data_IF_460711022023
#
_entry.id   IF_460711022023
#
_cell.length_a   1.000
_cell.length_b   1.000
_cell.length_c   1.000
_cell.angle_alpha   90.00
_cell.angle_beta   90.00
_cell.angle_gamma   90.00
#
_symmetry.space_group_name_H-M   'P 1'
#
loop_
_entity.id
_entity.type
_entity.pdbx_description
1 polymer ?
#
# COMPACT_ATOMS: atom_id res chain seq x y z
N UNK A 1 22.79 -13.35 20.56
CA UNK A 1 23.04 -13.67 19.14
C UNK A 1 23.72 -12.02 18.37
N UNK A 2 24.46 -12.76 17.26
CA UNK A 2 24.88 -11.46 16.58
C UNK A 2 23.52 -10.98 15.43
N UNK A 3 23.43 -9.92 15.22
CA UNK A 3 23.07 -9.11 14.30
C UNK A 3 23.18 -9.29 13.19
N UNK A 4 22.62 -9.75 11.92
CA UNK A 4 23.13 -9.72 10.90
C UNK A 4 22.57 -8.57 9.78
N UNK A 5 23.32 -7.99 9.29
CA UNK A 5 23.14 -6.38 8.68
C UNK A 5 22.85 -7.46 6.95
N UNK A 6 22.10 -6.44 6.13
CA UNK A 6 21.81 -6.46 4.77
C UNK A 6 22.83 -6.81 3.95
N UNK A 7 24.05 -5.94 4.53
CA UNK A 7 25.46 -5.93 3.97
C UNK A 7 26.31 -6.63 4.24
N UNK A 8 26.02 -7.55 5.45
CA UNK A 8 27.18 -8.47 6.21
C UNK A 8 26.19 -9.98 5.28
N UNK A 9 25.00 -10.06 5.21
CA UNK A 9 24.27 -10.96 4.83
C UNK A 9 24.73 -11.03 3.05
N UNK A 10 25.08 -10.32 2.18
CA UNK A 10 25.22 -9.73 0.66
C UNK A 10 27.15 -10.36 0.95
N UNK A 11 27.23 -9.87 1.48
CA UNK A 11 29.08 -10.61 1.61
C UNK A 11 29.27 -11.80 2.45
N UNK A 12 28.92 -12.67 3.11
CA UNK A 12 28.63 -13.59 3.78
C UNK A 12 28.36 -14.65 2.59
N UNK A 13 27.26 -14.05 1.86
CA UNK A 13 26.53 -14.97 0.93
C UNK A 13 27.80 -15.08 -0.42
N UNK A 14 28.05 -13.79 -0.94
CA UNK A 14 28.90 -13.89 -1.61
C UNK A 14 30.51 -14.46 -1.80
N UNK A 15 30.66 -14.73 -0.60
CA UNK A 15 32.10 -15.47 0.10
C UNK A 15 31.85 -17.30 0.51
N UNK A 16 30.14 -17.47 0.51
CA UNK A 16 29.91 -18.69 -0.19
C UNK A 16 30.07 -19.08 1.93
N UNK A 17 29.93 -18.06 2.59
CA UNK A 17 30.08 -18.29 4.05
C UNK A 17 28.12 -18.98 4.96
N UNK A 18 27.42 -18.21 3.84
CA UNK A 18 25.94 -18.68 3.86
C UNK A 18 25.36 -19.45 2.75
N UNK A 19 24.49 -20.38 3.17
CA UNK A 19 23.50 -20.86 2.45
C UNK A 19 22.50 -19.96 2.39
N UNK A 20 21.59 -20.02 1.19
CA UNK A 20 20.40 -19.35 1.48
C UNK A 20 19.51 -20.45 0.80
N UNK A 21 18.40 -21.36 1.30
CA UNK A 21 17.47 -21.90 1.31
C UNK A 21 15.99 -20.99 1.17
N UNK A 22 15.43 -21.29 -0.05
CA UNK A 22 14.35 -20.39 -0.50
C UNK A 22 13.15 -21.63 -0.29
N UNK A 23 11.95 -20.97 0.44
CA UNK A 23 10.91 -22.35 0.44
C UNK A 23 10.03 -21.65 -1.18
N UNK A 24 10.30 -23.31 -1.95
CA UNK A 24 9.75 -23.24 -2.88
C UNK A 24 8.16 -23.15 -3.07
N UNK A 25 7.35 -23.47 -2.29
CA UNK A 25 5.52 -23.14 -2.20
C UNK A 25 5.51 -21.60 -1.76
N UNK A 26 6.21 -20.78 -1.31
CA UNK A 26 5.95 -19.29 -0.76
C UNK A 26 7.04 -18.63 -2.10
N UNK A 27 8.15 -19.00 -2.57
CA UNK A 27 8.40 -18.66 -3.95
C UNK A 27 7.58 -17.30 -4.28
N UNK A 28 6.59 -17.90 -5.55
CA UNK A 28 5.88 -17.30 -6.54
C UNK A 28 5.05 -16.04 -5.16
N UNK A 29 4.99 -16.59 -4.04
CA UNK A 29 4.02 -15.35 -3.35
C UNK A 29 4.57 -14.05 -3.47
N UNK A 30 6.32 -14.67 -2.91
CA UNK A 30 7.31 -13.30 -2.86
C UNK A 30 7.57 -12.42 -4.61
N UNK A 31 7.57 -13.19 -5.75
CA UNK A 31 7.71 -12.85 -6.64
C UNK A 31 6.59 -11.78 -6.89
N UNK A 32 5.68 -12.29 -6.69
CA UNK A 32 4.10 -11.12 -6.89
C UNK A 32 3.59 -10.52 -5.92
N UNK A 33 4.83 -10.44 -4.22
CA UNK A 33 4.45 -9.16 -3.33
C UNK A 33 5.26 -7.66 -4.16
N UNK A 34 4.80 -6.42 -3.54
CA UNK A 34 4.64 -5.71 -3.99
C UNK A 34 6.03 -4.63 -4.00
N UNK A 35 6.62 -5.20 -2.69
CA UNK A 35 8.67 -4.78 -2.39
C UNK A 35 9.34 -5.95 -3.80
N UNK A 36 9.20 -6.83 -4.39
CA UNK A 36 9.64 -7.45 -5.36
C UNK A 36 9.25 -6.40 -6.99
N UNK A 37 10.73 -6.55 -8.01
CA UNK A 37 10.76 -5.92 -8.86
C UNK A 37 9.70 -6.09 -9.85
N UNK A 38 9.30 -5.39 -10.51
CA UNK A 38 8.14 -5.32 -11.91
C UNK A 38 8.16 -6.07 -12.58
N UNK A 39 9.86 -6.22 -13.00
CA UNK A 39 10.22 -6.46 -14.25
C UNK A 39 9.57 -7.68 -14.42
N UNK A 40 10.08 -8.82 -13.88
CA UNK A 40 9.91 -10.24 -14.21
C UNK A 40 8.29 -10.98 -13.35
N UNK A 41 7.69 -9.57 -12.85
CA UNK A 41 6.05 -10.68 -12.91
C UNK A 41 5.28 -11.36 -13.66
N UNK A 42 5.43 -10.51 -14.86
CA UNK A 42 3.77 -11.18 -15.79
C UNK A 42 5.03 -12.51 -16.45
N UNK A 43 5.67 -12.39 -16.38
CA UNK A 43 6.88 -13.77 -17.07
C UNK A 43 6.06 -14.93 -15.61
N UNK A 44 6.45 -14.73 -15.09
CA UNK A 44 6.46 -15.69 -14.23
C UNK A 44 4.41 -16.10 -13.79
N UNK A 45 3.84 -15.18 -13.92
CA UNK A 45 2.31 -15.34 -14.14
C UNK A 45 1.95 -16.14 -15.42
N UNK A 46 2.53 -15.52 -16.00
CA UNK A 46 2.47 -16.62 -17.68
C UNK A 46 2.85 -18.09 -17.36
N UNK A 47 3.96 -18.19 -17.07
CA UNK A 47 4.58 -19.80 -17.08
C UNK A 47 3.80 -20.18 -15.95
N UNK A 48 3.16 -19.91 -14.73
CA UNK A 48 2.37 -20.19 -13.82
C UNK A 48 1.21 -21.23 -14.45
N UNK A 49 0.55 -19.88 -15.06
CA UNK A 49 -0.93 -20.35 -15.95
C UNK A 49 -0.61 -21.70 -16.85
N UNK A 50 0.44 -21.16 -18.14
CA UNK A 50 0.80 -21.72 -18.62
C UNK A 50 1.07 -23.87 -18.25
N UNK A 51 1.70 -23.51 -17.32
CA UNK A 51 1.98 -24.70 -16.16
C UNK A 51 0.69 -25.98 -16.04
N UNK A 52 -0.20 -24.71 -15.04
CA UNK A 52 -0.97 -25.07 -14.50
C UNK A 52 -2.37 -25.55 -15.60
N UNK A 53 -2.43 -24.83 -16.66
CA UNK A 53 -3.15 -25.38 -17.91
C UNK A 53 -2.57 -26.18 -18.43
N UNK A 54 -1.54 -26.94 -19.10
CA UNK A 54 -1.00 -27.72 -19.53
C UNK A 54 -0.94 -29.48 -18.75
N UNK A 55 -1.13 -28.89 -16.86
CA UNK A 55 -1.34 -30.04 -15.85
C UNK A 55 -2.91 -30.76 -15.80
N UNK A 56 -3.21 -29.57 -15.67
CA UNK A 56 -4.36 -30.15 -15.54
C UNK A 56 -5.77 -29.63 -16.74
N UNK A 57 -6.04 -28.51 -17.64
CA UNK A 57 -7.07 -28.20 -17.89
C UNK A 57 -6.86 -29.27 -19.24
N UNK A 58 -5.91 -28.75 -20.26
CA UNK A 58 -5.85 -29.65 -20.89
C UNK A 58 -6.19 -31.85 -21.06
N UNK A 59 -5.10 -31.69 -20.36
CA UNK A 59 -5.28 -33.48 -19.65
C UNK A 59 -6.57 -33.48 -20.06
N UNK A 60 -7.49 -32.97 -18.77
CA UNK A 60 -8.76 -33.39 -19.09
C UNK A 60 -9.63 -33.61 -20.07
N UNK A 61 -9.76 -32.60 -20.95
CA UNK A 61 -10.36 -32.38 -21.93
C UNK A 61 -9.62 -33.77 -22.90
N UNK A 62 -9.24 -33.89 -23.30
CA UNK A 62 -7.95 -34.66 -24.08
C UNK A 62 -8.37 -36.59 -23.35
N UNK A 63 -8.45 -36.42 -21.79
CA UNK A 63 -8.47 -37.97 -21.64
C UNK A 63 -9.55 -39.09 -22.19
N UNK A 64 -10.48 -38.73 -22.41
CA UNK A 64 -11.79 -39.10 -23.51
C UNK A 64 -11.19 -39.48 -24.60
N UNK A 65 -10.05 -38.68 -25.49
CA UNK A 65 -9.86 -38.91 -26.48
C UNK A 65 -8.87 -39.20 -27.00
N UNK A 66 -7.77 -39.36 -26.70
CA UNK A 66 -6.02 -39.41 -26.37
C UNK A 66 -5.77 -39.41 -24.86
N UNK A 67 -5.50 -40.67 -24.62
CA UNK A 67 -5.49 -40.63 -23.23
C UNK A 67 -3.89 -40.63 -22.80
N UNK A 68 -2.85 -41.29 -24.13
CA UNK A 68 -1.37 -41.12 -24.05
C UNK A 68 -0.45 -39.58 -24.32
N UNK A 69 -1.57 -39.05 -25.19
CA UNK A 69 -1.34 -37.32 -24.87
C UNK A 69 -1.73 -36.14 -23.70
N UNK A 70 -3.09 -37.15 -23.45
CA UNK A 70 -3.43 -36.41 -22.23
C UNK A 70 -2.32 -36.62 -20.81
N UNK A 71 -1.47 -37.94 -20.84
CA UNK A 71 -0.02 -38.17 -20.24
C UNK A 71 1.01 -37.29 -20.28
N UNK A 72 1.14 -37.09 -21.49
CA UNK A 72 2.56 -36.07 -22.13
C UNK A 72 2.28 -35.06 -21.80
N UNK A 73 1.20 -34.20 -21.92
CA UNK A 73 1.10 -32.90 -21.85
C UNK A 73 0.70 -32.80 -19.95
N UNK A 74 0.33 -33.64 -19.08
CA UNK A 74 0.38 -33.85 -17.96
C UNK A 74 2.18 -33.66 -17.69
N UNK A 75 2.45 -34.17 -18.23
CA UNK A 75 4.14 -34.13 -17.70
C UNK A 75 4.65 -33.23 -17.95
N UNK A 76 4.50 -32.31 -19.39
CA UNK A 76 5.13 -31.67 -19.89
C UNK A 76 4.37 -30.11 -18.69
N UNK A 77 3.36 -30.32 -18.74
CA UNK A 77 2.84 -29.23 -17.32
C UNK A 77 3.48 -29.10 -16.20
N UNK A 78 3.33 -30.48 -15.93
CA UNK A 78 4.37 -30.62 -14.61
C UNK A 78 5.69 -30.29 -14.32
N UNK A 79 6.56 -30.58 -15.29
CA UNK A 79 7.70 -30.23 -15.40
C UNK A 79 8.25 -28.47 -15.97
N UNK A 80 6.94 -27.47 -16.71
CA UNK A 80 7.04 -26.31 -16.39
C UNK A 80 6.69 -26.10 -14.99
N UNK A 81 5.86 -26.18 -14.44
CA UNK A 81 5.59 -25.65 -13.15
C UNK A 81 6.72 -26.17 -12.10
N UNK A 82 7.11 -27.33 -12.04
CA UNK A 82 8.81 -27.06 -11.43
C UNK A 82 9.66 -26.11 -11.82
N UNK A 83 9.96 -25.99 -13.02
CA UNK A 83 11.32 -25.06 -13.57
C UNK A 83 10.21 -23.45 -13.47
N UNK A 84 9.04 -23.41 -13.30
CA UNK A 84 8.72 -21.76 -13.14
C UNK A 84 9.20 -21.33 -11.37
N UNK A 85 8.84 -22.75 -10.34
CA UNK A 85 9.35 -22.40 -8.89
C UNK A 85 10.72 -22.45 -9.09
N UNK A 86 11.41 -23.14 -9.68
CA UNK A 86 13.21 -22.84 -9.62
C UNK A 86 13.55 -21.13 -9.86
N UNK A 87 12.83 -21.21 -11.03
CA UNK A 87 12.98 -19.68 -11.76
C UNK A 87 12.44 -18.61 -10.76
N UNK A 88 11.49 -18.82 -9.51
CA UNK A 88 11.06 -18.29 -8.95
C UNK A 88 11.83 -17.93 -7.39
N UNK A 89 12.50 -19.07 -7.00
CA UNK A 89 13.40 -18.76 -5.90
C UNK A 89 14.67 -18.52 -6.18
N UNK A 90 15.24 -18.30 -8.08
CA UNK A 90 16.29 -17.48 -8.25
C UNK A 90 16.38 -16.17 -8.20
N UNK A 91 14.72 -16.06 -8.52
CA UNK A 91 14.33 -14.10 -8.70
C UNK A 91 14.58 -13.94 -7.13
N UNK A 92 13.52 -14.57 -5.95
CA UNK A 92 13.71 -14.09 -4.63
C UNK A 92 14.86 -14.21 -4.47
N UNK A 93 16.06 -14.85 -4.38
CA UNK A 93 17.14 -14.78 -4.10
C UNK A 93 18.05 -13.56 -4.34
N UNK A 94 17.89 -13.76 -5.75
CA UNK A 94 18.31 -12.09 -6.49
C UNK A 94 17.90 -10.73 -5.63
N UNK A 95 16.68 -11.18 -5.90
CA UNK A 95 16.09 -9.69 -4.78
C UNK A 95 16.54 -9.74 -3.84
N UNK A 96 16.23 -10.50 -2.90
CA UNK A 96 17.35 -10.61 -1.74
C UNK A 96 18.12 -9.81 -1.58
N UNK A 97 19.35 -10.17 -2.39
CA UNK A 97 20.49 -9.32 -2.47
C UNK A 97 20.72 -8.12 -2.81
N UNK A 98 20.09 -7.56 -3.82
CA UNK A 98 19.52 -6.04 -4.45
C UNK A 98 19.11 -5.53 -3.24
N UNK A 99 17.95 -5.68 -2.67
CA UNK A 99 16.66 -4.63 -2.01
C UNK A 99 17.08 -5.32 -0.65
N UNK A 100 17.40 -4.63 0.27
CA UNK A 100 16.99 -4.67 2.21
C UNK A 100 15.99 -4.55 2.46
N UNK A 101 14.97 -3.85 2.06
CA UNK A 101 13.39 -3.91 2.51
C UNK A 101 12.54 -5.83 1.85
N UNK A 102 13.19 -6.23 1.04
CA UNK A 102 12.94 -7.51 0.71
C UNK A 102 13.07 -8.73 1.37
N UNK A 103 14.44 -8.25 1.60
CA UNK A 103 15.49 -9.29 2.06
C UNK A 103 14.68 -9.55 3.56
N UNK A 104 14.07 -8.30 4.32
CA UNK A 104 13.80 -8.06 5.45
C UNK A 104 12.40 -9.06 5.43
N UNK A 105 11.03 -8.48 4.48
CA UNK A 105 10.41 -9.31 4.08
C UNK A 105 10.04 -10.31 3.81
N UNK A 106 10.95 -10.64 2.69
CA UNK A 106 11.10 -12.42 2.77
C UNK A 106 11.37 -13.22 4.68
N UNK A 107 12.53 -12.73 4.89
CA UNK A 107 12.63 -13.40 6.38
C UNK A 107 11.58 -13.40 7.43
N UNK A 108 11.22 -12.11 7.60
CA UNK A 108 9.82 -11.89 8.86
C UNK A 108 8.53 -13.31 8.14
N UNK A 109 8.30 -13.14 6.63
CA UNK A 109 7.31 -14.33 6.41
C UNK A 109 7.88 -15.69 6.48
N UNK A 110 9.04 -16.20 6.83
CA UNK A 110 9.95 -17.55 6.53
C UNK A 110 9.81 -17.75 5.18
N UNK A 111 9.76 -17.39 4.20
CA UNK A 111 10.20 -17.29 3.17
C UNK A 111 11.62 -18.03 2.68
N UNK A 112 12.58 -18.10 3.67
CA UNK A 112 14.34 -18.24 3.31
C UNK A 112 14.53 -18.50 4.88
N UNK A 113 15.31 -19.53 4.78
CA UNK A 113 16.08 -20.38 5.53
C UNK A 113 17.58 -19.85 5.51
N UNK A 114 18.39 -19.11 6.36
CA UNK A 114 19.73 -19.01 6.14
C UNK A 114 20.35 -19.65 7.14
N UNK A 115 21.37 -20.53 6.56
CA UNK A 115 22.27 -21.63 7.16
C UNK A 115 23.78 -20.84 7.14
N UNK A 116 24.34 -21.18 8.14
CA UNK A 116 26.12 -20.81 7.99
C UNK A 116 26.55 -21.77 7.69
N UNK A 117 27.93 -21.81 7.46
CA UNK A 117 28.78 -22.70 6.91
C UNK A 117 28.68 -24.16 7.62
N UNK A 118 28.38 -24.29 8.94
CA UNK A 118 27.90 -25.76 9.22
C UNK A 118 27.03 -26.37 9.58
N UNK A 119 26.17 -25.37 8.63
CA UNK A 119 24.81 -26.03 7.84
C UNK A 119 23.46 -25.72 9.61
N UNK A 120 24.03 -24.43 10.27
CA UNK A 120 23.02 -24.24 11.21
C UNK A 120 22.45 -23.50 10.93
N UNK A 121 21.26 -23.19 11.87
CA UNK A 121 19.95 -22.14 10.91
C UNK A 121 20.05 -21.07 11.77
N UNK A 122 20.58 -20.00 11.22
CA UNK A 122 20.59 -18.14 11.71
C UNK A 122 19.24 -17.92 11.68
N UNK A 123 19.23 -18.19 13.18
CA UNK A 123 17.25 -17.23 13.45
C UNK A 123 17.50 -15.79 13.58
N UNK A 124 16.93 -15.00 12.43
CA UNK A 124 17.14 -13.60 12.27
C UNK A 124 16.02 -12.88 12.44
N UNK A 125 14.80 -13.53 12.27
CA UNK A 125 13.37 -13.50 12.41
C UNK A 125 13.27 -12.29 14.02
N UNK A 126 13.57 -12.93 14.97
CA UNK A 126 13.81 -12.17 16.41
C UNK A 126 14.33 -11.26 16.47
N UNK A 127 15.45 -10.82 15.60
CA UNK A 127 16.55 -9.87 15.75
C UNK A 127 15.88 -9.06 14.49
N UNK A 128 14.85 -9.04 13.18
CA UNK A 128 14.46 -8.11 12.35
C UNK A 128 13.43 -7.77 12.91
N UNK A 129 12.30 -8.83 13.43
CA UNK A 129 10.94 -8.57 14.64
C UNK A 129 11.20 -7.20 15.20
N UNK A 130 12.57 -6.83 16.29
CA UNK A 130 12.90 -6.23 17.49
C UNK A 130 13.28 -4.54 16.80
N UNK A 131 14.22 -4.92 15.36
CA UNK A 131 14.38 -3.62 14.91
C UNK A 131 13.12 -3.05 14.14
N UNK A 132 12.71 -3.60 12.84
CA UNK A 132 11.24 -3.15 13.16
C UNK A 132 10.38 -2.45 13.62
N UNK A 133 10.21 -3.28 14.79
CA UNK A 133 9.51 -2.17 16.19
C UNK A 133 10.13 -1.32 16.55
N UNK A 134 11.37 -0.73 17.14
CA UNK A 134 12.06 -0.05 17.68
C UNK A 134 12.07 0.83 16.35
N UNK A 135 12.07 0.81 14.98
CA UNK A 135 12.00 1.68 14.50
C UNK A 135 10.55 2.25 13.34
N UNK A 136 9.56 1.29 14.15
CA UNK A 136 7.97 2.19 14.00
C UNK A 136 7.82 2.64 15.30
N UNK A 137 8.42 2.37 16.55
CA UNK A 137 7.83 3.07 17.79
C UNK A 137 8.35 4.94 17.59
N UNK A 138 9.96 4.72 17.39
CA UNK A 138 10.73 5.62 17.00
C UNK A 138 9.95 6.94 15.70
N UNK A 139 9.37 6.12 14.56
CA UNK A 139 8.60 6.91 13.50
C UNK A 139 7.69 7.40 14.24
N UNK A 140 6.84 6.28 15.05
CA UNK A 140 5.84 6.89 15.82
C UNK A 140 5.72 8.12 16.63
N UNK A 141 7.25 8.11 17.42
CA UNK A 141 7.00 9.31 18.54
C UNK A 141 7.09 10.89 17.90
N UNK A 142 8.37 10.38 16.68
CA UNK A 142 8.50 11.29 15.62
C UNK A 142 7.69 12.25 14.69
N UNK A 143 6.34 11.30 14.38
CA UNK A 143 5.15 11.46 13.74
C UNK A 143 4.19 11.84 14.88
N UNK A 144 4.43 11.85 16.35
CA UNK A 144 3.41 12.58 17.20
C UNK A 144 4.09 13.73 17.63
N UNK A 145 5.39 14.06 17.09
CA UNK A 145 5.42 15.56 18.07
C UNK A 145 5.61 16.34 16.67
N UNK A 146 5.53 15.98 15.29
CA UNK A 146 5.33 16.50 14.19
C UNK A 146 3.98 16.92 14.09
N UNK A 147 2.93 16.00 14.17
CA UNK A 147 1.62 16.48 14.83
C UNK A 147 1.58 17.15 15.35
N UNK A 148 1.86 17.20 16.76
CA UNK A 148 1.76 18.42 17.89
C UNK A 148 2.30 19.96 17.98
N UNK A 149 3.20 19.90 16.96
CA UNK A 149 4.25 21.42 16.44
C UNK A 149 3.20 21.62 15.60
N UNK A 150 2.64 20.85 14.16
CA UNK A 150 1.69 21.28 13.58
C UNK A 150 0.26 21.70 13.86
N UNK A 151 -0.18 21.23 14.75
CA UNK A 151 -1.27 21.29 15.72
C UNK A 151 -1.41 23.17 15.91
N UNK A 152 0.07 23.39 16.72
CA UNK A 152 -0.06 24.51 17.11
C UNK A 152 -0.18 25.64 16.25
N UNK A 153 0.25 25.22 14.97
CA UNK A 153 1.04 26.54 13.74
C UNK A 153 -0.93 26.25 12.95
N UNK A 154 -1.58 25.66 13.65
CA UNK A 154 -2.58 25.70 12.92
C UNK A 154 -3.66 25.97 13.09
N UNK A 155 -3.72 26.32 14.68
CA UNK A 155 -5.19 26.17 15.04
C UNK A 155 -5.99 27.84 15.53
N UNK A 156 -6.46 28.36 14.53
CA UNK A 156 -7.71 28.91 14.57
C UNK A 156 -8.79 27.83 14.90
N UNK A 157 -8.70 27.14 15.99
CA UNK A 157 -9.84 25.93 16.38
C UNK A 157 -11.03 26.66 15.95
N UNK A 158 -11.12 27.94 16.66
CA UNK A 158 -12.59 29.04 15.89
C UNK A 158 -13.23 28.83 14.62
N UNK A 159 -12.15 29.32 13.59
CA UNK A 159 -12.25 29.22 12.04
C UNK A 159 -12.79 27.60 11.92
N UNK A 160 -12.31 26.33 11.63
CA UNK A 160 -12.59 25.48 11.50
C UNK A 160 -13.94 24.72 11.61
N UNK A 161 -14.23 24.81 13.38
CA UNK A 161 -15.29 24.65 13.72
C UNK A 161 -16.70 25.30 13.26
N UNK A 162 -16.33 26.77 13.01
CA UNK A 162 -17.25 27.34 12.32
C UNK A 162 -17.96 26.78 10.89
N UNK A 163 -17.01 26.42 9.89
CA UNK A 163 -16.89 26.12 8.73
C UNK A 163 -17.42 25.00 8.67
N UNK A 164 -17.33 24.15 9.72
CA UNK A 164 -17.79 22.64 10.06
C UNK A 164 -19.67 22.97 10.29
N UNK A 165 -19.78 23.46 11.25
CA UNK A 165 -20.75 23.73 11.50
C UNK A 165 -22.30 24.50 10.60
N UNK A 166 -21.18 25.21 9.81
CA UNK A 166 -22.11 26.07 9.06
C UNK A 166 -22.27 24.87 7.56
N UNK A 167 -21.33 24.26 7.10
CA UNK A 167 -21.53 22.96 6.60
C UNK A 167 -22.55 21.86 7.00
N UNK A 168 -22.76 21.14 8.51
CA UNK A 168 -24.00 20.78 9.00
C UNK A 168 -25.10 21.03 8.75
N UNK A 169 -25.44 22.18 9.11
CA UNK A 169 -26.83 23.12 8.83
C UNK A 169 -27.00 23.06 7.46
N UNK A 170 -25.94 23.24 6.80
CA UNK A 170 -26.33 23.25 4.78
C UNK A 170 -26.92 22.16 4.57
N UNK A 171 -26.28 20.75 5.22
CA UNK A 171 -26.39 19.63 5.08
C UNK A 171 -27.64 19.07 5.29
N UNK A 172 -28.31 20.10 6.76
CA UNK A 172 -29.74 19.44 7.24
C UNK A 172 -30.94 20.17 6.15
N UNK A 173 -30.27 21.13 5.72
CA UNK A 173 -31.36 21.93 5.02
C UNK A 173 -31.09 21.53 3.32
N UNK A 174 -30.14 20.98 3.22
CA UNK A 174 -30.17 20.07 1.66
C UNK A 174 -29.30 19.16 1.80
N UNK A 175 -30.22 18.44 2.19
CA UNK A 175 -29.36 16.90 2.01
C UNK A 175 -28.44 16.17 0.52
N UNK A 176 -27.66 15.83 1.23
CA UNK A 176 -26.84 15.30 0.48
C UNK A 176 -26.89 15.11 -0.88
N UNK A 177 -26.55 15.83 -1.74
CA UNK A 177 -26.77 16.16 -2.57
C UNK A 177 -26.50 14.20 -3.61
N UNK A 178 -27.62 13.83 -4.32
CA UNK A 178 -27.40 12.74 -5.30
C UNK A 178 -27.39 13.49 -6.77
N UNK A 179 -27.31 14.28 -7.11
CA UNK A 179 -26.85 15.30 -7.99
C UNK A 179 -26.14 16.62 -8.12
N UNK A 180 -25.29 16.84 -9.21
CA UNK A 180 -24.26 17.74 -9.38
C UNK A 180 -24.90 19.29 -9.10
N UNK A 181 -24.44 19.87 -7.91
CA UNK A 181 -25.02 21.11 -7.65
C UNK A 181 -23.55 22.04 -7.81
N UNK A 182 -23.73 23.89 -7.88
CA UNK A 182 -22.83 24.95 -7.72
C UNK A 182 -22.30 24.66 -6.54
N UNK A 183 -20.76 24.89 -6.59
CA UNK A 183 -20.33 25.19 -5.47
C UNK A 183 -20.52 26.87 -4.50
N UNK A 184 -20.88 27.61 -5.34
CA UNK A 184 -21.63 28.88 -4.77
C UNK A 184 -22.87 28.66 -3.83
N UNK A 185 -23.26 27.67 -4.14
CA UNK A 185 -24.27 27.43 -2.98
C UNK A 185 -23.80 26.84 -1.48
N UNK A 186 -22.45 26.59 -1.37
CA UNK A 186 -22.14 26.29 -0.21
C UNK A 186 -21.77 27.87 0.61
N UNK A 187 -21.26 27.46 2.12
CA UNK A 187 -21.51 28.43 3.03
C UNK A 187 -20.41 28.84 3.05
N UNK A 188 -19.59 28.13 2.64
CA UNK A 188 -17.50 28.48 2.58
C UNK A 188 -16.87 28.23 0.88
N UNK A 189 -15.81 28.69 0.72
CA UNK A 189 -15.36 28.10 -0.78
C UNK A 189 -15.21 26.59 0.06
N UNK A 190 -15.05 26.08 -1.37
CA UNK A 190 -14.93 24.21 -1.25
C UNK A 190 -13.40 24.13 -0.45
N UNK A 191 -12.23 24.55 -1.08
CA UNK A 191 -11.34 24.39 -0.28
C UNK A 191 -11.05 24.50 1.39
N UNK A 192 -11.72 25.56 1.71
CA UNK A 192 -11.76 25.94 2.86
C UNK A 192 -12.59 24.68 3.87
N UNK A 193 -13.63 24.00 3.34
CA UNK A 193 -14.19 23.14 3.76
C UNK A 193 -13.85 21.85 4.03
N UNK A 194 -13.00 21.48 2.95
CA UNK A 194 -12.35 20.14 2.91
C UNK A 194 -11.29 20.09 3.29
N UNK A 195 -10.65 21.50 3.60
CA UNK A 195 -9.72 21.36 5.11
C UNK A 195 -10.10 21.14 6.30
N UNK A 196 -11.18 21.66 6.69
CA UNK A 196 -11.60 21.77 7.74
C UNK A 196 -11.84 20.66 7.84
N UNK A 197 -12.48 19.58 6.78
CA UNK A 197 -13.29 17.95 7.22
C UNK A 197 -12.28 17.10 7.50
N UNK A 198 -11.08 17.44 6.10
CA UNK A 198 -10.05 16.44 6.44
C UNK A 198 -9.25 16.56 8.11
N UNK A 199 -9.08 17.72 8.51
CA UNK A 199 -8.13 18.37 10.13
C UNK A 199 -9.34 17.71 10.90
N UNK A 200 -10.54 17.55 10.94
CA UNK A 200 -11.78 16.98 12.20
C UNK A 200 -11.63 15.55 11.47
N UNK A 201 -11.83 15.15 10.47
CA UNK A 201 -11.42 13.51 10.54
C UNK A 201 -9.82 12.60 10.87
N UNK A 202 -8.96 13.05 10.89
CA UNK A 202 -7.43 13.01 11.69
C UNK A 202 -7.53 13.43 12.93
N UNK A 203 -8.28 14.56 13.63
CA UNK A 203 -8.59 14.76 15.04
C UNK A 203 -9.43 13.84 15.80
N UNK A 204 -10.48 13.53 14.52
CA UNK A 204 -11.89 12.80 16.03
C UNK A 204 -11.17 10.94 15.73
N UNK A 205 -11.46 10.58 16.64
CA UNK A 205 -11.21 9.34 17.43
C UNK A 205 -12.29 8.22 17.35
N UNK A 206 -13.74 8.87 17.47
CA UNK A 206 -14.64 7.95 17.72
C UNK A 206 -15.52 7.42 16.11
N UNK A 207 -15.08 6.05 16.05
CA UNK A 207 -15.40 5.73 14.47
C UNK A 207 -16.59 6.34 13.93
N UNK A 208 -17.79 6.61 14.27
CA UNK A 208 -19.31 6.80 14.21
C UNK A 208 -18.84 8.11 13.33
N UNK A 209 -18.56 8.87 14.39
CA UNK A 209 -18.31 10.54 13.81
C UNK A 209 -17.36 10.69 12.68
N UNK A 210 -16.05 10.17 12.93
CA UNK A 210 -15.01 9.79 11.98
C UNK A 210 -15.75 9.52 10.35
N UNK A 211 -17.10 8.34 10.76
CA UNK A 211 -17.52 8.01 9.06
C UNK A 211 -18.55 9.01 8.93
N UNK A 212 -18.86 10.21 10.09
CA UNK A 212 -19.94 10.86 9.66
C UNK A 212 -19.16 12.25 8.73
N UNK A 213 -17.95 12.50 9.26
CA UNK A 213 -16.86 13.35 8.75
C UNK A 213 -16.56 12.83 7.41
N UNK A 214 -16.56 11.55 7.33
CA UNK A 214 -15.55 11.07 5.56
C UNK A 214 -16.63 11.20 4.69
N UNK A 215 -18.11 10.72 5.09
CA UNK A 215 -19.51 11.28 4.17
C UNK A 215 -19.76 12.82 3.96
N UNK A 216 -19.49 13.62 4.76
CA UNK A 216 -19.70 14.83 4.17
C UNK A 216 -18.34 15.38 3.83
N UNK A 217 -17.31 15.01 3.54
CA UNK A 217 -15.73 15.61 2.85
C UNK A 217 -16.32 15.17 1.20
N UNK A 218 -16.90 13.74 0.82
CA UNK A 218 -16.97 13.22 0.10
C UNK A 218 -18.15 13.64 -0.68
N UNK A 219 -18.78 14.59 0.26
CA UNK A 219 -20.24 14.74 -0.93
C UNK A 219 -20.06 16.47 -1.06
N UNK A 220 -18.71 17.04 -0.76
CA UNK A 220 -18.43 18.41 -1.22
C UNK A 220 -17.77 18.21 -2.76
N UNK A 221 -17.65 16.74 -2.90
CA UNK A 221 -17.24 16.10 -4.37
C UNK A 221 -18.57 16.55 -5.36
N UNK A 222 -19.57 16.78 -4.87
CA UNK A 222 -20.87 17.00 -5.94
C UNK A 222 -20.99 18.47 -6.02
N UNK A 223 -20.65 19.30 -5.37
CA UNK A 223 -20.23 20.75 -5.90
C UNK A 223 -19.38 21.06 -6.54
N UNK A 224 -19.47 21.30 -7.79
CA UNK A 224 -18.43 21.86 -9.14
C UNK A 224 -19.02 23.76 -9.41
N UNK A 225 -18.28 24.03 -9.85
CA UNK A 225 -18.10 25.93 -10.22
C UNK A 225 -18.63 25.94 -11.78
N UNK A 226 -19.79 27.03 -11.81
CA UNK A 226 -20.43 26.99 -12.87
C UNK A 226 -21.43 26.16 -13.36
N UNK A 227 -21.84 25.39 -12.38
CA UNK A 227 -23.20 24.24 -13.13
C UNK A 227 -24.26 25.52 -12.98
N UNK A 228 -24.60 26.58 -12.40
CA UNK A 228 -25.87 27.81 -12.25
C UNK A 228 -26.97 26.95 -10.52
N UNK A 229 -27.75 27.32 -10.87
CA UNK A 229 -28.68 27.55 -9.54
C UNK A 229 -29.51 26.03 -9.18
N UNK A 230 -29.66 25.44 -10.45
CA UNK A 230 -30.49 24.29 -10.65
C UNK A 230 -29.52 23.11 -10.74
N UNK A 231 -30.17 21.79 -9.57
CA UNK A 231 -29.09 20.58 -9.99
C UNK A 231 -29.21 20.11 -11.22
N UNK A 232 -28.41 19.55 -11.63
CA UNK A 232 -28.44 19.20 -12.90
C UNK A 232 -29.13 17.72 -12.93
N UNK A 233 -30.38 17.37 -13.19
CA UNK A 233 -31.02 16.10 -13.40
C UNK A 233 -30.54 15.12 -13.99
N UNK A 234 -29.49 15.62 -15.35
CA UNK A 234 -29.27 14.51 -16.05
C UNK A 234 -27.88 13.70 -16.06
N UNK A 235 -27.17 14.08 -15.03
CA UNK A 235 -26.05 13.56 -14.11
C UNK A 235 -26.34 13.08 -12.99
N UNK A 236 -27.41 12.20 -12.54
CA UNK A 236 -27.57 11.58 -11.25
C UNK A 236 -27.06 10.70 -11.43
N UNK A 237 -26.23 10.38 -9.75
CA UNK A 237 -25.79 9.02 -9.45
C UNK A 237 -27.05 7.91 -8.73
N UNK A 238 -26.82 6.84 -9.60
CA UNK A 238 -27.76 6.03 -8.35
C UNK A 238 -26.85 6.19 -7.08
N UNK A 239 -28.03 5.34 -5.97
CA UNK A 239 -27.93 5.81 -4.63
C UNK A 239 -26.49 4.26 -4.64
N UNK A 240 -26.71 3.28 -5.48
CA UNK A 240 -25.89 2.06 -5.77
C UNK A 240 -23.98 3.06 -6.04
N UNK A 241 -24.36 3.44 -7.58
CA UNK A 241 -22.89 4.10 -8.20
C UNK A 241 -22.64 5.10 -7.30
N UNK A 242 -23.21 5.23 -6.05
CA UNK A 242 -22.72 6.85 -5.50
C UNK A 242 -22.22 5.65 -3.88
N UNK A 243 -22.59 4.62 -4.01
CA UNK A 243 -22.07 3.49 -2.57
C UNK A 243 -20.47 2.76 -3.29
N UNK A 244 -20.45 2.36 -4.86
CA UNK A 244 -19.38 2.48 -5.72
C UNK A 244 -18.34 3.44 -5.56
N UNK A 245 -18.79 4.63 -5.98
CA UNK A 245 -18.05 5.88 -5.79
C UNK A 245 -17.68 6.23 -4.60
N UNK A 246 -17.59 5.89 -3.76
CA UNK A 246 -17.09 6.30 -2.12
C UNK A 246 -16.50 5.32 -2.12
N UNK A 247 -16.45 4.01 -1.99
CA UNK A 247 -15.64 3.10 -2.02
C UNK A 247 -14.74 3.40 -2.94
N UNK A 248 -14.79 3.38 -4.50
CA UNK A 248 -13.28 3.66 -5.46
C UNK A 248 -12.94 5.08 -5.41
N UNK A 249 -13.93 5.83 -4.73
CA UNK A 249 -12.92 7.25 -3.85
C UNK A 249 -12.12 7.25 -2.96
N UNK A 250 -12.77 6.13 -1.97
CA UNK A 250 -11.46 5.80 -0.83
C UNK A 250 -10.77 4.80 -1.62
N UNK A 251 -10.65 4.07 -2.47
CA UNK A 251 -9.37 3.66 -3.10
C UNK A 251 -8.67 4.06 -4.16
N UNK A 252 -8.69 5.74 -4.74
CA UNK A 252 -8.31 6.03 -5.71
C UNK A 252 -7.69 7.43 -5.03
N UNK A 253 -8.66 8.39 -4.58
CA UNK A 253 -7.83 9.53 -3.33
C UNK A 253 -7.07 8.95 -2.57
N UNK A 254 -7.53 7.92 -2.03
CA UNK A 254 -6.91 7.46 -0.52
C UNK A 254 -5.09 7.48 -1.15
N UNK A 255 -4.58 6.41 -2.27
CA UNK A 255 -3.18 6.72 -2.59
C UNK A 255 -2.54 7.74 -3.38
N UNK A 256 -3.44 8.92 -4.37
CA UNK A 256 -2.94 10.46 -4.53
C UNK A 256 -2.76 11.20 -3.33
N UNK A 257 -3.66 10.95 -2.68
CA UNK A 257 -3.88 12.06 -1.20
C UNK A 257 -2.26 11.66 -0.62
N UNK A 258 -2.30 10.19 -0.13
CA UNK A 258 -0.81 9.57 0.08
C UNK A 258 -0.02 10.27 -0.66
N UNK A 259 0.42 10.14 -1.60
CA UNK A 259 1.22 10.38 -2.40
C UNK A 259 1.85 11.87 -2.38
N UNK A 260 1.08 12.63 -2.36
CA UNK A 260 0.99 14.06 -1.92
C UNK A 260 1.26 14.69 -0.82
N UNK A 261 0.84 13.49 0.43
CA UNK A 261 1.47 13.32 1.91
C UNK A 261 2.51 13.28 1.58
N UNK A 262 3.43 12.09 0.66
CA UNK A 262 4.57 11.79 0.86
C UNK A 262 5.71 12.52 0.60
N UNK A 263 5.32 13.33 -0.54
CA UNK A 263 5.54 14.43 -1.39
C UNK A 263 5.89 15.35 -0.55
N UNK A 264 4.92 15.89 0.47
CA UNK A 264 5.37 17.26 1.27
C UNK A 264 6.08 16.61 2.56
N UNK A 265 5.95 15.07 3.04
CA UNK A 265 6.72 14.65 4.45
C UNK A 265 8.45 14.62 3.43
N UNK A 266 8.50 14.03 2.26
CA UNK A 266 9.82 14.18 1.74
C UNK A 266 10.40 15.37 1.76
N UNK A 267 10.05 16.71 1.29
CA UNK A 267 9.98 18.21 1.39
C UNK A 267 10.67 18.54 2.99
N UNK A 268 9.64 18.15 3.78
CA UNK A 268 9.72 18.49 5.24
C UNK A 268 11.05 17.80 5.71
N UNK A 269 11.47 16.89 5.05
CA UNK A 269 12.30 16.00 5.72
C UNK A 269 14.08 16.13 5.35
N UNK A 270 13.54 17.13 3.76
CA UNK A 270 14.23 17.77 3.37
C UNK A 270 15.58 19.31 4.37
N UNK A 271 14.41 19.95 4.50
CA UNK A 271 14.09 21.09 5.48
C UNK A 271 14.87 21.13 6.47
N UNK A 272 14.66 19.85 7.19
CA UNK A 272 14.93 19.37 8.60
C UNK A 272 16.32 18.91 8.47
N UNK A 273 16.79 18.12 7.76
CA UNK A 273 18.37 17.85 7.21
C UNK A 273 19.34 19.28 7.00
N UNK A 274 18.29 20.03 6.64
CA UNK A 274 19.31 21.18 6.03
C UNK A 274 19.66 22.00 7.81
N UNK A 275 18.38 21.88 8.52
CA UNK A 275 18.75 22.62 9.31
C UNK A 275 19.94 22.28 10.28
N UNK A 276 19.73 20.80 10.41
CA UNK A 276 20.75 19.74 11.08
C UNK A 276 22.32 19.74 10.94
N UNK A 277 21.76 20.52 9.59
CA UNK A 277 23.61 19.94 9.03
C UNK A 277 24.05 21.59 9.17
N UNK A 278 23.25 22.93 9.37
CA UNK A 278 23.74 24.53 9.57
C UNK A 278 24.00 24.56 11.25
N UNK A 279 23.11 23.47 11.87
CA UNK A 279 23.99 23.54 13.60
C UNK A 279 24.91 22.72 13.61
N UNK A 280 25.45 22.13 13.11
CA UNK A 280 26.73 21.16 12.95
C UNK A 280 27.52 21.73 12.17
N UNK A 281 27.79 23.01 11.80
CA UNK A 281 28.80 23.89 11.12
C UNK A 281 28.26 25.21 12.03
N UNK A 282 27.96 25.45 12.93
CA UNK A 282 27.87 26.87 13.97
C UNK A 282 28.82 26.24 14.72
#
# INVERSE_FOLDING_TARGET
>A
MQKLTHKEFVEKYKSGSLTVLIDDMKAGDFVLSQYASKYNKPAHQFWTWTGLILTFIVPLGLLAVHWVLSLLCAGIGYAIIKSARKSAQEFVLENMLEDEIFWAYVLIYDGAIIKDKNGQVVNLKENLISQVKEDLEVTRESEKLKINSKKEKFMDKGKHAKILQAFAEHIKKYPVPIMIRDSKLLPYPKEEMLTAGLLAYQAETNPVLRKGISVGIISLAFYQDNIGDQPNSDMSVSNEEMAKLIQETEKQVGPKILEKIEKERKLIKASLDEIDNKKKAA
#
